data_IF_162977677313
#
_entry.id   IF_162977677313
#
_cell.length_a   1.000
_cell.length_b   1.000
_cell.length_c   1.000
_cell.angle_alpha   90.00
_cell.angle_beta   90.00
_cell.angle_gamma   90.00
#
_symmetry.space_group_name_H-M   'P 1'
#
loop_
_entity.id
_entity.type
_entity.pdbx_description
1 polymer ?
#
# COMPACT_ATOMS: atom_id res chain seq x y z
N UNK A 1 5.85 22.50 -14.71
CA UNK A 1 4.87 22.99 -15.76
C UNK A 1 3.38 21.94 -15.42
N UNK A 2 2.57 22.10 -14.88
CA UNK A 2 1.79 21.36 -14.11
C UNK A 2 0.78 20.87 -15.61
N UNK A 3 0.56 19.34 -15.31
CA UNK A 3 0.13 19.03 -16.36
C UNK A 3 -1.53 18.60 -15.93
N UNK A 4 -2.89 19.31 -16.44
CA UNK A 4 -4.06 18.88 -15.85
C UNK A 4 -4.22 17.42 -16.48
N UNK A 5 -3.54 16.44 -17.18
CA UNK A 5 -4.04 15.03 -17.50
C UNK A 5 -3.48 14.47 -16.28
N UNK A 6 -2.59 15.12 -15.55
CA UNK A 6 -1.99 13.82 -14.14
C UNK A 6 -3.00 13.85 -12.94
N UNK A 7 -3.37 12.42 -13.17
CA UNK A 7 -3.29 11.99 -11.67
C UNK A 7 -2.70 11.50 -10.25
N UNK A 8 -2.68 11.71 -8.82
CA UNK A 8 -1.72 11.47 -7.89
C UNK A 8 -3.10 9.84 -7.69
N UNK A 9 -1.82 8.99 -7.58
CA UNK A 9 -2.77 7.50 -7.40
C UNK A 9 -1.77 7.31 -5.97
N UNK A 10 -2.18 6.11 -4.90
CA UNK A 10 -1.81 6.16 -3.94
C UNK A 10 -1.82 4.30 -3.60
N UNK A 11 -0.77 3.60 -3.35
CA UNK A 11 -1.59 2.04 -3.46
C UNK A 11 -0.97 1.97 -2.51
N UNK A 12 -1.47 1.46 -1.18
CA UNK A 12 -1.42 0.88 0.07
C UNK A 12 -1.27 -0.76 -0.19
N UNK A 13 -0.30 -1.86 0.01
CA UNK A 13 0.13 -2.67 -0.05
C UNK A 13 0.43 -3.56 1.37
N UNK A 14 -0.15 -4.30 1.64
CA UNK A 14 -0.01 -4.73 3.24
C UNK A 14 -0.18 -6.55 2.62
N UNK A 15 0.08 -7.19 3.72
CA UNK A 15 0.21 -8.72 3.81
C UNK A 15 -0.66 -8.94 4.37
N UNK A 16 -1.51 -10.16 4.00
CA UNK A 16 -2.92 -10.90 3.77
C UNK A 16 -2.77 -11.13 5.57
N UNK A 17 -4.04 -11.00 5.57
CA UNK A 17 -4.55 -12.06 7.70
C UNK A 17 -3.82 -13.52 7.04
N UNK A 18 -3.14 -13.90 8.21
CA UNK A 18 -2.66 -15.12 8.35
C UNK A 18 -1.35 -15.15 7.43
N UNK A 19 -0.80 -14.12 7.03
CA UNK A 19 0.81 -14.47 6.43
C UNK A 19 2.01 -13.70 7.66
N UNK A 20 2.65 -14.32 8.17
CA UNK A 20 3.96 -13.90 9.02
C UNK A 20 4.48 -12.92 8.79
N UNK A 21 4.33 -11.69 9.38
CA UNK A 21 4.93 -10.70 9.08
C UNK A 21 6.03 -10.10 10.17
N UNK A 22 7.16 -10.85 9.41
CA UNK A 22 9.03 -10.53 10.51
C UNK A 22 8.62 -9.13 11.00
N UNK A 23 8.32 -8.05 10.16
CA UNK A 23 9.04 -6.72 10.45
C UNK A 23 8.13 -6.07 11.12
N UNK A 24 6.35 -6.45 11.06
CA UNK A 24 5.36 -5.94 11.87
C UNK A 24 5.89 -6.85 13.73
N UNK A 25 6.34 -7.83 13.63
CA UNK A 25 6.23 -8.74 15.10
C UNK A 25 8.01 -8.05 15.37
N UNK A 26 8.73 -7.61 14.63
CA UNK A 26 10.14 -7.01 15.60
C UNK A 26 9.47 -5.54 15.99
N UNK A 27 8.74 -4.74 15.08
CA UNK A 27 8.33 -3.49 15.51
C UNK A 27 7.41 -3.27 17.21
N UNK A 28 6.56 -4.47 17.13
CA UNK A 28 5.73 -4.74 18.36
C UNK A 28 6.67 -4.99 19.55
N UNK A 29 7.97 -6.21 18.99
CA UNK A 29 8.58 -6.39 20.77
C UNK A 29 9.44 -5.14 20.94
N UNK A 30 9.79 -4.30 19.69
CA UNK A 30 10.83 -3.40 19.93
C UNK A 30 9.72 -2.20 21.19
N UNK A 31 8.60 -2.23 20.53
CA UNK A 31 7.68 -1.49 21.17
C UNK A 31 7.34 -1.70 22.49
N UNK A 32 7.77 -2.95 23.15
CA UNK A 32 7.19 -3.59 24.03
C UNK A 32 7.99 -3.50 25.10
N UNK A 33 9.91 -3.59 24.45
CA UNK A 33 10.65 -3.14 25.45
C UNK A 33 11.09 -1.36 25.53
N UNK A 34 10.61 -0.83 25.06
CA UNK A 34 10.55 0.88 25.32
C UNK A 34 9.83 1.24 26.05
N UNK A 35 8.25 -0.03 26.18
CA UNK A 35 7.65 0.81 27.04
C UNK A 35 6.36 1.10 26.95
N UNK A 36 5.83 0.65 25.81
CA UNK A 36 4.55 1.07 25.22
C UNK A 36 3.79 -0.86 25.06
N UNK A 37 3.40 -0.58 26.15
CA UNK A 37 2.60 -2.10 26.51
C UNK A 37 1.21 -1.61 25.75
N UNK A 38 0.62 -0.96 25.63
CA UNK A 38 -0.72 -0.80 25.23
C UNK A 38 -0.53 -1.41 23.99
N UNK A 39 0.36 -1.81 23.17
CA UNK A 39 0.42 -1.63 21.71
C UNK A 39 0.20 -3.03 21.43
N UNK A 40 -0.85 -3.63 20.66
CA UNK A 40 -0.87 -4.69 20.51
C UNK A 40 -0.36 -5.69 19.15
N UNK A 41 -1.18 -6.01 18.12
CA UNK A 41 -0.63 -6.84 16.86
C UNK A 41 -0.12 -5.29 15.78
N UNK A 42 1.21 -5.59 15.36
CA UNK A 42 2.21 -4.56 14.43
C UNK A 42 2.16 -5.04 13.43
N UNK A 43 1.35 -4.35 12.27
CA UNK A 43 1.16 -4.92 10.73
C UNK A 43 2.33 -3.88 9.85
N UNK A 44 3.28 -4.18 9.19
CA UNK A 44 3.93 -3.65 8.67
C UNK A 44 3.47 -3.49 6.76
N UNK A 45 3.08 -2.32 6.36
CA UNK A 45 2.83 -2.17 4.86
C UNK A 45 3.88 -1.68 4.53
N UNK A 46 3.66 -1.34 2.92
CA UNK A 46 4.05 0.20 2.14
C UNK A 46 3.24 0.85 1.35
N UNK A 47 3.86 2.01 1.56
CA UNK A 47 2.90 3.12 0.25
C UNK A 47 3.88 3.13 -0.67
N UNK A 48 3.54 3.14 -2.17
CA UNK A 48 3.14 3.20 -3.08
C UNK A 48 2.94 4.58 -3.89
N UNK A 49 3.11 5.87 -4.21
CA UNK A 49 2.90 6.94 -4.83
C UNK A 49 3.08 7.24 -6.08
N UNK A 50 2.32 7.55 -7.05
CA UNK A 50 3.14 7.50 -8.58
C UNK A 50 2.09 8.77 -9.20
N UNK A 51 2.41 9.18 -10.13
CA UNK A 51 1.81 9.83 -10.86
C UNK A 51 1.38 9.50 -12.61
N UNK A 52 0.24 9.58 -12.56
CA UNK A 52 -0.62 8.55 -13.71
C UNK A 52 -1.02 9.94 -15.19
N UNK A 53 -0.56 9.84 -16.19
CA UNK A 53 -1.07 10.55 -17.38
C UNK A 53 -2.11 10.07 -17.95
N UNK A 54 -3.25 10.29 -17.15
CA UNK A 54 -4.70 9.66 -17.46
C UNK A 54 -5.99 11.21 -17.20
N UNK A 55 -7.15 11.02 -17.21
CA UNK A 55 -8.08 12.23 -17.60
C UNK A 55 -9.04 11.23 -16.93
N UNK A 56 -9.28 10.16 -17.36
CA UNK A 56 -10.51 9.30 -17.45
C UNK A 56 -10.31 8.43 -15.99
N UNK A 57 -10.94 8.43 -15.13
CA UNK A 57 -10.54 7.89 -13.67
C UNK A 57 -11.13 6.16 -13.70
N UNK A 58 -12.09 6.16 -14.58
CA UNK A 58 -12.58 4.81 -14.47
C UNK A 58 -11.27 3.59 -15.40
N UNK A 59 -10.76 5.09 -16.17
CA UNK A 59 -9.29 3.86 -16.97
C UNK A 59 -8.20 3.85 -15.77
N UNK A 60 -8.25 5.08 -14.96
CA UNK A 60 -6.78 4.79 -14.08
C UNK A 60 -7.19 3.95 -13.25
N UNK A 61 -8.23 3.43 -12.80
CA UNK A 61 -8.48 2.27 -11.68
C UNK A 61 -8.48 1.72 -12.27
N UNK A 62 -8.38 0.88 -13.30
CA UNK A 62 -8.04 -0.29 -14.26
C UNK A 62 -6.58 -0.59 -14.57
N UNK A 63 -5.73 0.57 -15.11
CA UNK A 63 -4.47 0.60 -15.10
C UNK A 63 -3.64 0.37 -13.60
N UNK A 64 -4.43 0.91 -13.10
CA UNK A 64 -3.32 0.61 -11.46
C UNK A 64 -3.85 -0.74 -11.05
N UNK A 65 -4.73 -1.15 -11.30
CA UNK A 65 -5.16 -2.65 -10.63
C UNK A 65 -4.26 -3.26 -11.54
N UNK A 66 -3.80 -3.23 -12.51
CA UNK A 66 -2.89 -4.13 -13.91
C UNK A 66 -1.50 -3.99 -13.33
N UNK A 67 -0.94 -2.65 -12.85
CA UNK A 67 0.42 -2.41 -12.42
C UNK A 67 0.28 -3.42 -11.13
N UNK A 68 -0.57 -3.24 -10.06
CA UNK A 68 -0.68 -3.97 -8.83
C UNK A 68 -0.49 -5.29 -9.34
N UNK A 69 -1.71 -5.70 -10.18
CA UNK A 69 -1.22 -7.37 -10.02
C UNK A 69 -0.06 -8.01 -10.84
N UNK A 70 0.77 -7.30 -11.25
CA UNK A 70 1.66 -7.85 -12.50
C UNK A 70 2.91 -7.21 -11.96
N UNK A 71 3.00 -5.84 -10.73
CA UNK A 71 4.14 -5.75 -10.26
C UNK A 71 4.37 -5.45 -8.92
N UNK A 72 3.47 -4.50 -8.80
CA UNK A 72 3.28 -3.79 -7.11
C UNK A 72 3.43 -4.28 -6.07
N UNK A 73 2.20 -5.81 -6.08
CA UNK A 73 2.08 -6.18 -4.68
C UNK A 73 1.75 -8.26 -5.67
N UNK A 74 2.12 -8.69 -4.71
CA UNK A 74 2.30 -10.30 -4.53
C UNK A 74 0.71 -10.63 -4.52
N UNK A 75 0.07 -10.65 -5.21
CA UNK A 75 -1.60 -11.24 -5.10
C UNK A 75 -1.62 -12.33 -4.16
N UNK A 76 -0.59 -13.02 -3.89
CA UNK A 76 -1.01 -14.42 -3.55
C UNK A 76 -0.96 -14.37 -1.97
N UNK A 77 0.10 -12.99 -1.26
CA UNK A 77 0.45 -13.19 0.07
C UNK A 77 -0.08 -12.16 0.24
N UNK A 78 -0.04 -10.57 -0.49
CA UNK A 78 -0.80 -9.44 -0.77
C UNK A 78 -1.64 -8.68 -0.57
N UNK A 79 -1.98 -7.90 -0.26
CA UNK A 79 -3.58 -7.09 -0.78
C UNK A 79 -3.19 -5.75 -0.83
N UNK A 80 -3.98 -4.85 -1.67
CA UNK A 80 -3.44 -4.00 -1.69
C UNK A 80 -5.28 -2.85 -2.41
N UNK A 81 -5.23 -1.85 -1.80
CA UNK A 81 -6.03 -0.89 -2.02
C UNK A 81 -5.32 0.38 -2.89
N UNK A 82 -6.14 0.92 -3.70
CA UNK A 82 -5.33 2.09 -4.29
C UNK A 82 -6.37 3.51 -4.34
N UNK A 83 -6.00 4.56 -3.92
CA UNK A 83 -6.82 5.33 -3.92
C UNK A 83 -6.18 6.70 -4.96
N UNK A 84 -7.33 7.33 -5.49
CA UNK A 84 -6.72 8.49 -6.56
C UNK A 84 -7.18 9.89 -6.32
N UNK A 85 -5.76 10.97 -6.54
CA UNK A 85 -6.38 12.13 -6.00
C UNK A 85 -6.13 13.03 -7.35
N UNK A 86 -7.42 13.72 -7.71
CA UNK A 86 -7.38 14.49 -8.93
C UNK A 86 -6.38 15.39 -8.44
#
# INVERSE_FOLDING_TARGET
MEDDCTMRARIHVRLKDGVLDPQGAAIGRALAQLGFTEVGDVRQGKLIELDLAETDRARAERRLQAMCEQLLANPVIETYAVSIED
#
